data_IF_583467644293
#
_entry.id   IF_583467644293
#
_cell.length_a   1.000
_cell.length_b   1.000
_cell.length_c   1.000
_cell.angle_alpha   90.00
_cell.angle_beta   90.00
_cell.angle_gamma   90.00
#
_symmetry.space_group_name_H-M   'P 1'
#
loop_
_entity.id
_entity.type
_entity.pdbx_description
1 polymer ?
#
# COMPACT_ATOMS: atom_id res chain seq x y z
N UNK A 1 42.90 2.27 26.49
CA UNK A 1 41.65 2.65 27.04
C UNK A 1 40.38 2.40 26.67
N UNK A 2 39.95 1.72 26.16
CA UNK A 2 38.84 0.98 25.05
C UNK A 2 37.74 1.65 25.55
N UNK A 3 36.92 2.15 24.61
CA UNK A 3 35.33 2.82 25.50
C UNK A 3 34.31 1.26 24.25
N UNK A 4 34.13 0.82 25.46
CA UNK A 4 33.05 -0.35 24.81
C UNK A 4 32.17 0.59 24.62
N UNK A 5 31.65 0.80 23.23
CA UNK A 5 29.80 1.29 23.38
C UNK A 5 29.15 0.28 23.37
N UNK A 6 29.30 -0.22 24.72
CA UNK A 6 27.33 -1.17 25.22
C UNK A 6 26.85 -0.34 25.39
N UNK A 7 25.40 -0.16 24.49
CA UNK A 7 24.01 0.31 24.93
C UNK A 7 23.22 0.71 23.47
N UNK A 8 22.81 -0.06 23.51
CA UNK A 8 21.17 0.36 22.08
C UNK A 8 21.14 -0.89 22.27
N UNK A 9 20.89 -1.46 23.14
CA UNK A 9 19.50 -2.69 23.00
C UNK A 9 18.44 -1.99 23.65
N UNK A 10 17.56 -1.26 22.57
CA UNK A 10 16.21 -1.04 22.46
C UNK A 10 15.69 -2.28 22.29
N UNK A 11 14.85 -2.48 23.38
CA UNK A 11 14.03 -3.64 23.63
C UNK A 11 13.35 -3.74 22.31
N UNK A 12 13.42 -4.93 21.23
CA UNK A 12 12.44 -5.81 20.81
C UNK A 12 11.53 -5.93 21.17
N UNK A 13 10.38 -5.11 21.54
CA UNK A 13 9.33 -6.20 21.78
C UNK A 13 8.82 -6.52 20.48
N UNK A 14 9.29 -7.99 20.50
CA UNK A 14 8.34 -9.36 20.08
C UNK A 14 7.39 -8.68 18.78
N UNK A 15 7.79 -7.98 17.76
CA UNK A 15 7.00 -8.25 16.51
C UNK A 15 7.48 -9.39 15.89
N UNK A 16 6.33 -10.62 16.21
CA UNK A 16 6.65 -12.20 15.87
C UNK A 16 6.18 -11.57 14.11
N UNK A 17 7.08 -12.68 13.17
CA UNK A 17 6.71 -12.22 12.01
C UNK A 17 5.22 -12.57 11.54
N UNK A 18 3.94 -11.72 10.65
CA UNK A 18 2.95 -12.43 10.41
C UNK A 18 2.99 -13.53 9.96
N UNK A 19 4.36 -14.38 9.57
CA UNK A 19 4.42 -15.59 8.72
C UNK A 19 4.07 -16.62 9.74
N UNK A 20 4.22 -16.42 10.94
CA UNK A 20 4.16 -17.69 11.79
C UNK A 20 2.58 -17.31 12.33
N UNK A 21 1.69 -16.06 12.25
CA UNK A 21 0.39 -16.02 12.43
C UNK A 21 -0.35 -17.18 11.49
N UNK A 22 -1.68 -18.15 12.10
CA UNK A 22 -2.72 -18.51 10.95
C UNK A 22 -2.84 -17.41 10.18
N UNK A 23 -2.78 -18.52 8.52
CA UNK A 23 -3.52 -17.99 7.38
C UNK A 23 -4.30 -16.58 7.33
N UNK A 24 -5.77 -17.07 8.42
CA UNK A 24 -7.02 -16.28 8.25
C UNK A 24 -6.38 -14.96 8.92
N UNK A 25 -5.55 -14.94 10.06
CA UNK A 25 -5.15 -13.95 10.87
C UNK A 25 -4.24 -12.98 9.56
N UNK A 26 -3.13 -13.65 9.12
CA UNK A 26 -2.25 -12.97 8.06
C UNK A 26 -3.40 -12.21 6.87
N UNK A 27 -4.38 -13.16 6.15
CA UNK A 27 -5.36 -12.71 5.40
C UNK A 27 -6.05 -11.60 5.77
N UNK A 28 -6.50 -11.40 6.96
CA UNK A 28 -7.15 -10.65 7.42
C UNK A 28 -6.44 -8.45 8.05
N UNK A 29 -5.20 -9.43 8.76
CA UNK A 29 -4.80 -8.04 8.78
C UNK A 29 -3.97 -7.35 7.14
N UNK A 30 -3.59 -8.17 6.61
CA UNK A 30 -3.84 -7.61 5.04
C UNK A 30 -4.90 -6.70 4.30
N UNK A 31 -6.24 -7.43 4.51
CA UNK A 31 -7.51 -7.02 4.36
C UNK A 31 -7.51 -5.86 5.14
N UNK A 32 -7.28 -5.51 6.11
CA UNK A 32 -7.65 -4.54 7.07
C UNK A 32 -6.64 -3.47 6.80
N UNK A 33 -5.20 -3.89 6.46
CA UNK A 33 -4.33 -2.56 5.55
C UNK A 33 -4.92 -2.19 4.16
N UNK A 34 -5.50 -3.07 3.30
CA UNK A 34 -5.62 -2.84 1.97
C UNK A 34 -7.26 -1.28 2.53
N UNK A 35 -8.00 -1.88 3.08
CA UNK A 35 -8.87 -1.48 4.10
C UNK A 35 -8.26 0.28 4.42
N UNK A 36 -7.72 0.02 5.03
CA UNK A 36 -7.04 1.81 5.48
C UNK A 36 -6.65 2.47 4.93
N UNK A 37 -5.68 1.59 3.76
CA UNK A 37 -5.02 2.57 2.16
C UNK A 37 -5.74 3.14 1.51
N UNK A 38 -7.05 2.20 0.90
CA UNK A 38 -8.40 2.02 0.24
C UNK A 38 -8.85 3.30 1.07
N UNK A 39 -9.44 3.50 2.04
CA UNK A 39 -10.24 4.55 3.06
C UNK A 39 -10.05 6.19 3.60
N UNK A 40 -8.37 6.08 3.29
CA UNK A 40 -7.25 6.78 3.86
C UNK A 40 -7.89 8.50 3.22
N UNK A 41 -7.40 8.02 1.29
CA UNK A 41 -7.43 9.22 0.95
C UNK A 41 -9.33 9.28 0.43
N UNK A 42 -10.17 8.53 0.08
CA UNK A 42 -11.24 8.09 -0.21
C UNK A 42 -12.38 8.65 1.24
N UNK A 43 -12.09 8.86 2.36
CA UNK A 43 -12.92 9.51 3.08
C UNK A 43 -12.87 10.42 3.21
N UNK A 44 -11.99 11.22 2.58
CA UNK A 44 -11.50 12.56 3.25
C UNK A 44 -12.22 13.10 1.68
N UNK A 45 -12.20 12.38 0.74
CA UNK A 45 -12.97 12.93 -0.67
C UNK A 45 -14.07 12.82 -0.59
N UNK A 46 -14.71 11.59 -0.71
CA UNK A 46 -16.15 11.68 -0.19
C UNK A 46 -16.75 12.53 1.40
N UNK A 47 -15.80 13.63 1.50
CA UNK A 47 -16.74 14.54 2.73
C UNK A 47 -16.48 15.29 1.93
N UNK A 48 -15.02 15.90 1.48
CA UNK A 48 -14.66 16.95 1.37
C UNK A 48 -15.47 18.25 -0.26
N UNK A 49 -15.41 17.30 -0.92
CA UNK A 49 -15.89 17.23 -2.51
C UNK A 49 -17.04 17.92 -2.77
N UNK A 50 -18.17 16.82 -2.10
CA UNK A 50 -19.24 17.63 -2.08
C UNK A 50 -19.27 19.05 -1.06
N UNK A 51 -18.47 18.95 -0.30
CA UNK A 51 -18.42 20.56 0.54
C UNK A 51 -18.54 21.61 0.15
N UNK A 52 -17.13 21.22 -0.81
CA UNK A 52 -16.22 22.24 -2.30
C UNK A 52 -17.52 22.36 -3.46
N UNK A 53 -17.70 21.81 -3.61
CA UNK A 53 -18.94 21.16 -5.33
C UNK A 53 -19.69 22.68 -4.60
N UNK A 54 -20.78 21.97 -3.23
CA UNK A 54 -21.83 22.57 -2.91
C UNK A 54 -21.46 24.29 -2.31
N UNK A 55 -20.45 24.63 -2.24
CA UNK A 55 -20.11 25.95 -1.98
C UNK A 55 -19.65 26.49 -2.95
N UNK A 56 -19.31 26.00 -4.03
CA UNK A 56 -19.06 26.56 -5.49
C UNK A 56 -17.88 27.31 -5.49
N UNK A 57 -16.72 26.53 -4.67
CA UNK A 57 -15.65 26.90 -4.32
C UNK A 57 -14.39 26.87 -5.54
N UNK A 58 -14.29 25.94 -5.91
CA UNK A 58 -13.55 25.52 -7.31
C UNK A 58 -14.45 24.56 -8.18
N UNK A 59 -13.90 24.65 -9.22
CA UNK A 59 -15.58 24.15 -10.40
C UNK A 59 -14.84 22.32 -10.44
N UNK A 60 -15.66 21.93 -10.37
CA UNK A 60 -16.17 20.60 -10.37
C UNK A 60 -14.78 19.29 -11.59
N UNK A 61 -14.48 20.32 -12.31
CA UNK A 61 -13.20 19.74 -13.18
C UNK A 61 -11.87 20.05 -12.45
N UNK A 62 -11.86 20.54 -11.53
CA UNK A 62 -10.78 20.82 -10.76
C UNK A 62 -10.24 19.80 -10.03
N UNK A 63 -11.45 19.27 -9.42
CA UNK A 63 -11.84 17.79 -8.29
C UNK A 63 -11.03 17.01 -9.14
N UNK A 64 -9.48 16.46 -8.60
CA UNK A 64 -9.20 14.75 -9.16
C UNK A 64 -9.12 14.17 -8.16
N UNK A 65 -9.76 12.97 -7.97
CA UNK A 65 -10.36 12.15 -7.02
C UNK A 65 -9.14 11.01 -7.48
N UNK A 66 -8.37 10.63 -5.65
CA UNK A 66 -7.08 9.88 -6.02
C UNK A 66 -7.52 8.57 -6.38
N UNK A 67 -8.76 8.15 -5.71
CA UNK A 67 -9.29 6.83 -6.37
C UNK A 67 -11.10 6.39 -6.80
N UNK A 68 -11.44 5.89 -7.49
CA UNK A 68 -12.82 6.55 -8.41
C UNK A 68 -13.20 5.23 -7.82
N UNK A 69 -14.43 4.57 -7.07
CA UNK A 69 -14.80 3.19 -6.51
C UNK A 69 -14.08 2.14 -6.79
N UNK A 70 -12.81 2.12 -6.21
CA UNK A 70 -12.16 1.34 -5.87
C UNK A 70 -11.96 -0.13 -5.62
N UNK A 71 -13.21 -0.66 -4.74
CA UNK A 71 -13.74 -1.62 -4.37
C UNK A 71 -14.49 -1.99 -5.36
N UNK A 72 -15.41 -1.13 -6.22
CA UNK A 72 -16.16 -2.12 -7.42
C UNK A 72 -15.22 -2.10 -8.38
N UNK A 73 -13.64 -2.62 -8.59
CA UNK A 73 -13.24 -3.02 -9.61
C UNK A 73 -13.42 -4.72 -9.74
N UNK A 74 -13.92 -4.63 -11.39
CA UNK A 74 -13.88 -5.63 -12.28
C UNK A 74 -12.76 -6.73 -12.74
N UNK A 75 -11.78 -6.51 -11.92
CA UNK A 75 -10.39 -6.82 -11.94
C UNK A 75 -9.40 -6.20 -11.64
N UNK A 76 -8.03 -6.80 -12.02
CA UNK A 76 -6.68 -5.99 -11.62
C UNK A 76 -6.34 -4.80 -12.52
N UNK A 77 -6.61 -5.12 -13.88
CA UNK A 77 -6.65 -3.89 -15.02
C UNK A 77 -7.28 -3.01 -14.54
N UNK A 78 -8.49 -3.47 -13.78
CA UNK A 78 -9.36 -2.39 -14.00
C UNK A 78 -9.19 -1.27 -12.40
N UNK A 79 -9.49 -2.51 -11.45
CA UNK A 79 -8.30 -1.71 -10.29
C UNK A 79 -7.16 -0.50 -10.57
N UNK A 80 -6.17 -0.91 -11.20
CA UNK A 80 -4.56 -0.24 -11.31
C UNK A 80 -4.84 0.90 -12.28
N UNK A 81 -5.72 0.43 -13.51
CA UNK A 81 -5.80 0.93 -14.37
C UNK A 81 -6.74 1.94 -14.44
N UNK A 82 -7.61 1.60 -13.72
CA UNK A 82 -8.81 2.89 -14.16
C UNK A 82 -8.93 3.37 -12.72
N UNK A 83 -8.85 3.08 -11.38
CA UNK A 83 -9.92 3.39 -10.22
C UNK A 83 -9.09 3.59 -8.69
N UNK A 84 -7.72 3.07 -8.70
CA UNK A 84 -6.74 3.56 -8.29
C UNK A 84 -5.72 4.50 -8.73
N UNK A 85 -5.35 5.67 -7.58
CA UNK A 85 -4.26 6.54 -7.44
C UNK A 85 -4.22 7.54 -8.96
N UNK A 86 -5.11 7.82 -9.36
CA UNK A 86 -5.08 8.59 -11.03
C UNK A 86 -3.77 9.28 -10.65
N UNK A 87 -3.78 10.32 -9.87
CA UNK A 87 -2.77 11.33 -9.76
C UNK A 87 -1.61 10.72 -9.99
N UNK A 88 -1.36 9.70 -9.47
CA UNK A 88 0.10 9.07 -9.32
C UNK A 88 0.42 8.10 -10.50
N UNK A 89 -0.76 7.45 -10.96
CA UNK A 89 -0.87 6.44 -12.27
C UNK A 89 -0.04 7.45 -12.93
N UNK A 90 -0.37 8.15 -13.90
CA UNK A 90 0.03 8.99 -14.63
C UNK A 90 1.60 9.10 -14.99
N UNK A 91 1.87 9.99 -13.66
CA UNK A 91 3.23 9.90 -13.28
C UNK A 91 3.78 8.74 -14.04
N UNK A 92 4.00 7.52 -13.05
CA UNK A 92 4.31 6.44 -13.18
C UNK A 92 4.36 5.66 -14.77
N UNK A 93 3.38 5.73 -15.08
CA UNK A 93 3.31 5.32 -16.58
C UNK A 93 4.31 5.89 -17.82
N UNK A 94 4.43 7.62 -17.29
CA UNK A 94 5.36 8.23 -17.52
C UNK A 94 6.48 7.57 -17.56
N UNK A 95 7.10 7.94 -16.24
CA UNK A 95 8.81 7.43 -15.85
C UNK A 95 8.86 5.92 -16.01
N UNK A 96 7.98 5.12 -16.29
CA UNK A 96 8.48 3.46 -16.79
C UNK A 96 8.64 3.61 -18.24
N UNK A 97 7.90 4.69 -19.27
CA UNK A 97 9.08 4.70 -20.51
C UNK A 97 10.37 5.08 -20.53
N UNK A 98 10.97 5.25 -19.31
CA UNK A 98 12.67 5.64 -19.68
C UNK A 98 13.24 4.21 -18.89
N UNK A 99 12.55 2.68 -18.71
CA UNK A 99 13.43 1.70 -18.72
C UNK A 99 13.32 0.86 -19.64
N UNK A 100 14.72 0.38 -20.04
CA UNK A 100 14.68 -0.13 -21.51
C UNK A 100 13.80 -1.02 -21.45
N UNK A 101 13.53 -1.37 -22.82
CA UNK A 101 12.66 -1.90 -23.85
C UNK A 101 11.13 -1.76 -22.80
N UNK A 102 10.97 -0.80 -22.59
CA UNK A 102 9.08 -0.60 -22.52
C UNK A 102 8.58 -0.02 -23.60
N UNK A 103 9.18 0.11 -24.88
CA UNK A 103 7.98 0.13 -26.19
C UNK A 103 7.47 -1.38 -26.05
N UNK A 104 7.71 -2.31 -25.35
CA UNK A 104 7.09 -3.55 -25.34
C UNK A 104 5.84 -3.15 -24.38
N UNK A 105 4.28 -3.35 -24.58
CA UNK A 105 3.64 -3.23 -23.58
C UNK A 105 3.19 -3.97 -22.67
N UNK A 106 3.84 -4.86 -22.38
CA UNK A 106 3.80 -5.99 -20.90
C UNK A 106 5.44 -5.69 -20.36
N UNK A 107 6.49 -5.27 -20.53
CA UNK A 107 7.73 -4.69 -20.44
C UNK A 107 7.07 -3.16 -19.27
N UNK A 108 6.33 -2.52 -20.07
CA UNK A 108 5.94 -1.35 -19.54
C UNK A 108 4.81 -1.15 -18.69
N UNK A 109 4.04 -2.16 -18.82
CA UNK A 109 3.44 -2.18 -17.40
C UNK A 109 3.92 -2.92 -16.23
N UNK A 110 4.94 -3.53 -16.62
CA UNK A 110 6.02 -4.77 -15.24
C UNK A 110 6.58 -3.22 -14.84
N UNK A 111 6.96 -2.35 -15.68
CA UNK A 111 7.93 -1.35 -14.84
C UNK A 111 7.29 -0.57 -14.69
N UNK A 112 6.01 0.50 -14.81
CA UNK A 112 5.27 0.69 -14.32
C UNK A 112 4.84 0.45 -12.69
N UNK A 113 4.98 -0.88 -12.31
CA UNK A 113 4.49 -1.71 -10.78
C UNK A 113 6.18 -1.53 -10.45
N UNK A 114 7.03 -1.44 -11.21
CA UNK A 114 8.20 -1.81 -10.28
C UNK A 114 8.67 -0.12 -9.86
N UNK A 115 8.49 1.16 -10.95
CA UNK A 115 8.22 2.48 -10.51
C UNK A 115 7.29 2.47 -9.45
N UNK A 116 6.43 1.94 -9.40
CA UNK A 116 5.80 2.48 -8.52
C UNK A 116 5.74 1.62 -6.54
N UNK A 117 6.34 0.41 -6.69
CA UNK A 117 7.37 -0.09 -5.79
C UNK A 117 8.39 0.31 -5.17
N UNK A 118 9.61 1.30 -5.94
CA UNK A 118 10.64 1.86 -6.06
C UNK A 118 9.94 3.00 -4.83
N UNK A 119 8.85 3.91 -5.39
CA UNK A 119 8.46 4.88 -5.15
C UNK A 119 7.84 4.74 -3.36
N UNK A 120 7.52 3.46 -3.03
CA UNK A 120 7.01 3.07 -1.86
C UNK A 120 8.35 2.35 -1.18
N UNK A 121 8.85 2.36 -1.52
CA UNK A 121 10.35 2.00 -0.69
C UNK A 121 11.20 3.06 -0.29
N UNK A 122 11.08 4.60 -1.20
CA UNK A 122 11.88 5.72 -0.43
C UNK A 122 10.94 6.47 0.34
N UNK A 123 9.29 6.19 0.68
CA UNK A 123 8.48 6.36 1.64
C UNK A 123 9.00 5.67 3.05
N UNK A 124 8.68 4.67 2.76
CA UNK A 124 9.48 3.68 3.90
C UNK A 124 10.71 3.71 4.22
N UNK A 125 11.77 4.15 3.23
CA UNK A 125 13.22 3.90 3.79
C UNK A 125 13.07 5.24 5.22
N UNK A 126 12.05 5.81 5.48
CA UNK A 126 12.76 6.65 6.93
C UNK A 126 12.08 5.99 7.79
N UNK A 127 11.72 4.84 7.92
CA UNK A 127 11.81 3.44 8.78
C UNK A 127 12.87 3.07 9.46
N UNK A 128 13.67 3.39 8.22
CA UNK A 128 15.37 2.78 8.35
C UNK A 128 16.27 3.63 8.82
N UNK A 129 17.31 3.47 9.33
CA UNK A 129 18.46 4.49 9.44
C UNK A 129 18.87 5.23 8.10
N UNK A 130 19.34 6.10 9.03
CA UNK A 130 20.00 7.40 7.27
C UNK A 130 21.01 6.55 6.94
N UNK A 131 21.18 6.30 5.67
CA UNK A 131 21.92 5.49 4.60
C UNK A 131 23.47 6.47 4.99
N UNK A 132 24.61 5.32 5.04
CA UNK A 132 25.74 6.00 5.54
C UNK A 132 26.70 5.87 3.99
N UNK A 133 27.34 6.45 3.33
CA UNK A 133 28.80 6.68 2.67
C UNK A 133 29.20 5.10 3.44
N UNK A 134 29.69 5.03 4.33
CA UNK A 134 30.51 3.75 4.66
C UNK A 134 30.09 2.64 4.82
N UNK A 135 28.79 2.25 4.38
CA UNK A 135 27.90 1.42 4.47
C UNK A 135 27.25 1.20 3.09
N UNK A 136 27.45 1.40 1.60
CA UNK A 136 26.70 1.70 0.54
C UNK A 136 25.37 1.07 0.52
N UNK A 137 25.73 -0.22 0.88
CA UNK A 137 24.48 -1.37 0.88
C UNK A 137 23.24 -0.69 1.42
N UNK A 138 23.68 0.16 2.73
CA UNK A 138 22.07 1.05 3.21
C UNK A 138 21.44 1.75 2.36
N UNK A 139 22.04 2.14 0.97
CA UNK A 139 21.14 3.06 0.07
C UNK A 139 20.59 1.98 -0.61
N UNK A 140 20.59 0.56 -0.35
CA UNK A 140 19.56 -0.20 -1.41
C UNK A 140 18.05 -0.49 -0.67
N UNK A 141 18.16 -0.07 0.40
CA UNK A 141 16.70 0.21 1.29
C UNK A 141 15.86 1.61 0.66
N UNK A 142 16.60 2.55 -0.17
CA UNK A 142 15.77 3.58 -0.63
C UNK A 142 14.64 2.53 -1.78
N UNK A 143 15.49 1.58 -2.74
CA UNK A 143 14.89 1.33 -3.88
C UNK A 143 14.59 0.24 -3.88
N UNK A 144 14.88 -0.75 -2.58
CA UNK A 144 14.39 -2.29 -2.72
C UNK A 144 14.13 -2.26 -1.43
N UNK A 145 12.67 -2.65 -1.15
CA UNK A 145 11.98 -3.18 0.34
C UNK A 145 11.29 -4.84 -0.15
N UNK A 146 11.80 -5.98 0.13
CA UNK A 146 11.87 -7.11 -0.03
C UNK A 146 9.79 -7.17 -0.29
N UNK A 147 8.95 -6.79 0.55
CA UNK A 147 7.90 -7.16 1.17
C UNK A 147 6.98 -6.02 0.16
N UNK A 148 7.74 -4.99 -0.28
CA UNK A 148 7.34 -3.82 -1.24
C UNK A 148 7.19 -4.43 -2.52
N UNK A 149 8.05 -4.92 -2.92
CA UNK A 149 8.78 -5.23 -4.53
C UNK A 149 8.06 -6.34 -4.74
N UNK A 150 7.94 -7.61 -3.79
CA UNK A 150 6.79 -8.56 -4.14
C UNK A 150 5.55 -8.11 -4.25
N UNK A 151 5.22 -7.13 -3.18
CA UNK A 151 3.55 -6.80 -3.60
C UNK A 151 3.49 -6.17 -5.25
N UNK A 152 4.13 -4.91 -5.36
CA UNK A 152 4.04 -4.26 -6.79
C UNK A 152 4.47 -5.25 -7.61
N UNK A 153 5.51 -5.80 -7.71
CA UNK A 153 6.07 -6.91 -9.07
C UNK A 153 4.87 -8.02 -9.20
N UNK A 154 4.12 -8.44 -8.30
CA UNK A 154 3.19 -9.42 -8.09
C UNK A 154 2.02 -8.87 -8.90
N UNK A 155 1.63 -7.75 -8.40
CA UNK A 155 0.29 -6.63 -9.32
C UNK A 155 0.49 -7.07 -10.44
N UNK A 156 1.91 -6.09 -11.01
CA UNK A 156 2.49 -6.57 -12.08
C UNK A 156 2.16 -7.58 -13.49
N UNK A 157 2.56 -8.49 -12.59
CA UNK A 157 2.46 -9.90 -13.34
C UNK A 157 1.35 -10.72 -13.43
N UNK A 158 0.13 -10.61 -12.39
CA UNK A 158 -1.06 -10.56 -12.20
C UNK A 158 -1.90 -9.68 -13.15
N UNK A 159 -1.74 -8.47 -13.13
CA UNK A 159 -2.09 -7.62 -14.34
C UNK A 159 -1.98 -8.19 -16.26
N UNK A 160 -0.64 -8.28 -16.10
CA UNK A 160 -0.06 -9.58 -17.34
C UNK A 160 -0.93 -10.37 -17.94
N UNK A 161 -1.12 -11.76 -17.12
CA UNK A 161 -1.82 -12.68 -16.65
C UNK A 161 -3.50 -12.51 -17.09
N UNK A 162 -3.93 -11.77 -16.54
CA UNK A 162 -5.19 -11.18 -16.35
C UNK A 162 -5.46 -10.62 -17.94
N UNK A 163 -4.82 -9.77 -18.27
CA UNK A 163 -5.02 -9.68 -19.83
C UNK A 163 -4.71 -10.30 -20.65
N UNK A 164 -4.19 -11.56 -20.78
CA UNK A 164 -3.56 -12.46 -21.46
C UNK A 164 -4.59 -13.61 -21.73
N UNK A 165 -5.25 -14.27 -19.90
CA UNK A 165 -5.72 -15.23 -19.59
C UNK A 165 -7.03 -14.81 -19.49
N UNK A 166 -7.90 -13.37 -18.83
CA UNK A 166 -9.27 -13.18 -18.57
C UNK A 166 -9.53 -11.75 -19.06
N UNK A 167 -9.15 -11.39 -20.36
CA UNK A 167 -9.29 -10.63 -21.22
C UNK A 167 -11.08 -10.01 -20.89
N UNK A 168 -11.42 -8.35 -20.54
CA UNK A 168 -12.50 -7.75 -20.41
C UNK A 168 -13.01 -8.33 -21.96
N UNK A 169 -14.11 -8.28 -22.09
CA UNK A 169 -15.25 -8.54 -23.65
C UNK A 169 -16.53 -7.96 -23.03
N UNK A 170 -17.31 -7.44 -24.07
CA UNK A 170 -18.69 -6.78 -24.14
C UNK A 170 -19.90 -7.67 -23.56
N UNK A 171 -19.62 -9.48 -23.74
CA UNK A 171 -20.90 -10.32 -23.53
C UNK A 171 -20.11 -10.91 -22.78
N UNK A 172 -18.82 -10.75 -21.82
CA UNK A 172 -18.40 -11.26 -20.93
C UNK A 172 -19.69 -12.15 -19.49
N UNK A 173 -19.72 -13.44 -19.79
CA UNK A 173 -20.70 -14.37 -18.80
C UNK A 173 -20.77 -14.20 -17.12
N UNK A 174 -21.54 -13.79 -16.24
CA UNK A 174 -21.36 -13.80 -15.27
C UNK A 174 -19.92 -14.69 -14.04
N UNK A 175 -19.76 -15.67 -15.03
CA UNK A 175 -18.69 -16.78 -14.09
C UNK A 175 -17.04 -15.85 -14.79
N UNK A 176 -17.31 -15.45 -15.48
CA UNK A 176 -16.05 -14.39 -15.73
C UNK A 176 -15.79 -13.87 -15.51
N UNK A 177 -17.06 -13.14 -15.06
CA UNK A 177 -16.72 -11.53 -14.09
C UNK A 177 -15.97 -12.25 -12.52
N UNK A 178 -16.86 -13.07 -11.95
CA UNK A 178 -16.36 -13.40 -11.23
C UNK A 178 -14.86 -13.93 -10.97
N UNK A 179 -14.64 -14.88 -12.03
CA UNK A 179 -12.92 -15.31 -12.20
C UNK A 179 -12.27 -14.29 -12.20
N UNK A 180 -12.40 -13.02 -12.71
CA UNK A 180 -11.41 -11.91 -12.60
C UNK A 180 -11.37 -11.43 -11.07
N UNK A 181 -12.44 -10.89 -10.33
CA UNK A 181 -12.89 -10.59 -9.12
C UNK A 181 -12.21 -11.57 -8.16
N UNK A 182 -12.13 -13.11 -7.97
CA UNK A 182 -11.63 -14.07 -7.08
C UNK A 182 -10.04 -13.68 -7.74
N UNK A 183 -9.55 -13.54 -8.74
CA UNK A 183 -8.22 -13.21 -8.78
C UNK A 183 -7.44 -12.27 -8.81
N UNK A 184 -8.40 -10.99 -8.81
CA UNK A 184 -8.54 -9.19 -8.27
C UNK A 184 -7.99 -9.53 -6.68
N UNK A 185 -8.81 -10.32 -5.93
CA UNK A 185 -8.44 -10.82 -3.96
C UNK A 185 -7.26 -11.28 -3.98
N UNK A 186 -7.33 -12.56 -4.66
CA UNK A 186 -6.22 -13.10 -5.04
C UNK A 186 -4.83 -13.47 -4.96
N UNK A 187 -4.87 -12.13 -5.84
CA UNK A 187 -3.21 -11.19 -6.09
C UNK A 187 -3.28 -10.45 -5.11
N UNK A 188 -4.08 -9.63 -5.03
CA UNK A 188 -4.00 -8.47 -3.68
C UNK A 188 -3.95 -9.30 -2.11
N UNK A 189 -4.89 -10.37 -1.64
CA UNK A 189 -4.49 -10.33 -0.39
C UNK A 189 -3.35 -11.22 -0.81
N UNK A 190 -2.97 -12.25 -1.29
CA UNK A 190 -1.89 -12.96 -1.22
C UNK A 190 -0.59 -12.35 -1.50
N UNK A 191 -0.21 -11.80 -2.28
CA UNK A 191 1.09 -10.45 -2.23
C UNK A 191 1.16 -9.74 -1.34
N UNK A 192 -0.25 -8.83 -0.73
CA UNK A 192 -0.24 -8.04 0.39
C UNK A 192 0.48 -8.26 1.77
N UNK A 193 0.13 -9.72 1.89
CA UNK A 193 0.92 -10.34 3.17
C UNK A 193 1.97 -10.16 2.72
N UNK A 194 3.11 -10.19 1.90
CA UNK A 194 3.94 -9.23 2.02
C UNK A 194 4.70 -8.09 2.62
N UNK A 195 3.90 -7.25 1.86
CA UNK A 195 3.59 -6.13 2.65
C UNK A 195 3.47 -6.09 3.97
N UNK A 196 2.29 -6.28 4.33
CA UNK A 196 1.85 -6.85 5.95
C UNK A 196 2.85 -7.06 6.96
N UNK A 197 3.60 -7.94 6.20
CA UNK A 197 4.75 -9.14 6.86
C UNK A 197 5.60 -7.96 7.37
N UNK A 198 6.25 -7.23 6.33
CA UNK A 198 7.42 -5.70 6.63
C UNK A 198 7.51 -4.50 7.07
N UNK A 199 5.54 -4.46 7.52
CA UNK A 199 5.02 -3.19 8.34
C UNK A 199 5.21 -3.76 9.96
N UNK A 200 4.30 -4.85 10.12
CA UNK A 200 4.85 -5.83 11.13
C UNK A 200 6.52 -5.93 11.92
N UNK A 201 7.44 -6.38 10.98
CA UNK A 201 8.76 -6.74 11.39
C UNK A 201 9.45 -4.99 11.88
N UNK A 202 8.91 -3.73 10.77
CA UNK A 202 9.33 -2.62 11.31
C UNK A 202 8.54 -2.05 12.75
N UNK A 203 7.49 -2.50 13.15
CA UNK A 203 6.88 -2.11 14.26
C UNK A 203 5.83 -0.86 13.94
N UNK A 204 5.21 -1.00 12.40
CA UNK A 204 4.50 -0.19 12.11
C UNK A 204 3.05 -0.37 12.09
N UNK A 205 2.81 -1.99 12.46
CA UNK A 205 2.02 -2.41 12.88
C UNK A 205 1.28 -3.31 14.07
N UNK A 206 1.75 -2.77 15.07
CA UNK A 206 2.33 -3.39 16.61
C UNK A 206 1.04 -3.47 16.91
N UNK A 207 0.42 -4.60 17.69
CA UNK A 207 -0.69 -5.00 18.13
C UNK A 207 -1.33 -3.96 19.20
N UNK A 208 -0.67 -2.97 20.11
CA UNK A 208 -1.66 -1.97 20.80
C UNK A 208 -2.00 -0.98 19.48
N UNK A 209 -1.39 -0.71 18.09
CA UNK A 209 -1.33 0.13 17.47
C UNK A 209 -3.02 -0.74 16.75
N UNK A 210 -3.32 -1.83 16.82
CA UNK A 210 -4.56 -2.38 15.63
C UNK A 210 -5.49 -2.07 17.36
N UNK A 211 -5.34 -2.07 18.68
CA UNK A 211 -6.44 -2.47 20.27
C UNK A 211 -7.06 -1.25 19.66
N UNK A 212 -5.96 -0.46 19.30
CA UNK A 212 -6.43 1.22 19.24
C UNK A 212 -7.69 1.71 18.12
N UNK A 213 -7.66 0.64 16.98
CA UNK A 213 -8.23 0.85 15.98
C UNK A 213 -10.11 -0.34 15.87
N UNK A 214 -10.13 -0.36 17.40
CA UNK A 214 -10.88 -0.85 17.60
C UNK A 214 -12.15 0.45 17.10
N UNK A 215 -13.44 0.02 17.45
CA UNK A 215 -14.62 1.28 16.77
C UNK A 215 -14.68 2.19 18.05
N UNK A 216 -14.74 0.92 19.36
CA UNK A 216 -15.00 2.04 20.27
C UNK A 216 -13.81 2.90 21.22
N UNK A 217 -12.38 1.94 20.92
CA UNK A 217 -11.85 3.07 20.81
C UNK A 217 -11.15 4.56 20.22
N UNK A 218 -11.40 4.56 18.49
CA UNK A 218 -11.37 5.39 18.10
C UNK A 218 -12.52 6.47 18.66
N UNK A 219 -13.82 6.36 18.34
CA UNK A 219 -14.66 6.92 19.14
C UNK A 219 -14.20 7.71 20.70
N UNK A 220 -13.83 7.27 21.21
CA UNK A 220 -13.58 8.01 22.34
C UNK A 220 -12.54 8.72 22.39
N UNK A 221 -11.39 8.04 21.23
CA UNK A 221 -10.54 9.52 20.97
C UNK A 221 -10.82 10.46 20.35
N UNK A 222 -12.12 10.00 19.18
CA UNK A 222 -12.65 11.70 18.48
C UNK A 222 -13.69 12.48 19.25
N UNK A 223 -13.91 11.72 20.62
CA UNK A 223 -14.86 12.57 21.20
C UNK A 223 -13.42 13.30 22.73
N UNK A 224 -12.51 12.87 22.82
CA UNK A 224 -11.24 13.27 23.86
C UNK A 224 -11.31 12.50 25.31
N UNK A 225 -11.97 10.83 24.44
CA UNK A 225 -12.56 10.58 26.28
C UNK A 225 -11.13 9.59 26.41
N UNK A 226 -10.46 9.19 25.46
CA UNK A 226 -9.11 8.59 26.03
C UNK A 226 -7.46 9.34 25.10
N UNK A 227 -6.67 9.59 26.11
CA UNK A 227 -5.77 10.34 25.10
C UNK A 227 -4.70 9.24 24.91
N UNK A 228 -4.25 9.09 23.59
CA UNK A 228 -3.07 8.14 23.69
C UNK A 228 -1.65 7.60 24.89
N UNK A 229 -1.94 6.58 24.76
CA UNK A 229 -0.66 6.38 25.61
C UNK A 229 0.32 7.14 25.41
N UNK A 230 1.66 7.41 26.68
CA UNK A 230 2.38 8.02 26.94
C UNK A 230 3.84 7.42 25.94
N UNK A 231 3.73 6.17 25.26
CA UNK A 231 5.01 5.67 24.39
C UNK A 231 4.82 6.65 22.78
N UNK A 232 3.72 7.44 22.89
CA UNK A 232 4.23 8.17 21.54
C UNK A 232 4.84 9.21 21.99
N UNK A 233 5.60 9.88 22.80
CA UNK A 233 6.41 11.18 23.15
C UNK A 233 7.77 11.24 22.89
N UNK A 234 7.91 9.83 22.01
CA UNK A 234 9.36 9.47 21.15
C UNK A 234 9.29 9.98 19.93
N UNK A 235 8.40 10.98 19.14
CA UNK A 235 8.33 11.25 17.85
C UNK A 235 8.66 12.74 17.83
N UNK A 236 9.86 13.40 18.74
CA UNK A 236 10.48 14.79 18.97
C UNK A 236 11.54 15.14 18.03
#
# INVERSE_FOLDING_TARGET
MAITSSGYSTNRSSNLPLWDEPLFVQCALTFALGGIVTFGNAFEEAITYPIITHLNLIPPTALVSNSRRAILSSGLVDLWGKRWHHVWRRSYVRLARLIPGANNPLVHAFATFYISAVMHCILLSRLYPTPTLSNPVTFLTLIFEPGVMMFFLSQGIGTVIERVWLPVRPNDGIGKKLSRWLWLYFVLIGSGRWVTNTLVLKGVMVKDQWDMLNWSVVIKMLFGLIWPPSNLSGFG
#
